data_IF_026702866761
#
_entry.id   IF_026702866761
#
_cell.length_a   1.000
_cell.length_b   1.000
_cell.length_c   1.000
_cell.angle_alpha   90.00
_cell.angle_beta   90.00
_cell.angle_gamma   90.00
#
_symmetry.space_group_name_H-M   'P 1'
#
loop_
_entity.id
_entity.type
_entity.pdbx_description
1 polymer ?
#
# COMPACT_ATOMS: atom_id res chain seq x y z
N UNK A 1 17.13 -7.34 -13.83
CA UNK A 1 16.73 -8.11 -12.64
C UNK A 1 15.12 -8.02 -12.22
N UNK A 2 14.27 -8.59 -12.69
CA UNK A 2 12.96 -9.05 -12.06
C UNK A 2 12.91 -10.10 -11.62
N UNK A 3 12.60 -10.27 -10.14
CA UNK A 3 12.50 -11.00 -9.28
C UNK A 3 11.10 -12.49 -9.78
N UNK A 4 11.54 -13.91 -10.00
CA UNK A 4 11.00 -14.60 -10.65
C UNK A 4 10.61 -15.78 -9.24
N UNK A 5 9.42 -15.77 -8.85
CA UNK A 5 8.17 -15.43 -9.32
C UNK A 5 8.23 -13.56 -9.23
N UNK A 6 7.20 -13.04 -9.46
CA UNK A 6 6.70 -11.56 -9.37
C UNK A 6 6.81 -11.78 -7.80
N UNK A 7 7.43 -10.65 -7.00
CA UNK A 7 6.95 -10.24 -5.60
C UNK A 7 5.55 -9.85 -5.22
N UNK A 8 5.83 -10.81 -4.08
CA UNK A 8 4.08 -10.50 -3.68
C UNK A 8 4.51 -8.95 -3.03
N UNK A 9 3.22 -8.34 -2.80
CA UNK A 9 3.33 -6.77 -2.85
C UNK A 9 2.11 -6.69 -1.43
N UNK A 10 2.45 -6.28 -0.27
CA UNK A 10 1.46 -6.11 0.66
C UNK A 10 2.24 -4.62 1.47
N UNK A 11 0.85 -4.03 1.13
CA UNK A 11 0.67 -2.82 2.12
C UNK A 11 -0.52 -2.92 4.11
N UNK A 12 0.72 -2.25 4.25
CA UNK A 12 0.11 -2.44 6.22
C UNK A 12 0.47 -0.85 6.51
N UNK A 13 -0.15 -0.66 7.53
CA UNK A 13 -0.22 0.25 8.10
C UNK A 13 0.09 0.16 10.05
N UNK A 14 1.21 1.08 10.87
CA UNK A 14 0.93 0.64 12.10
C UNK A 14 -0.05 0.57 12.68
N UNK A 15 -0.73 1.96 13.06
CA UNK A 15 -1.84 2.43 13.40
C UNK A 15 -3.28 1.81 13.29
N UNK A 16 -3.14 0.44 12.51
CA UNK A 16 -4.47 -0.37 12.64
C UNK A 16 -4.66 -0.82 10.61
N UNK A 17 -6.10 -0.94 10.51
CA UNK A 17 -6.27 -1.53 9.61
C UNK A 17 -6.53 0.12 8.45
N UNK A 18 -7.24 -0.47 7.23
CA UNK A 18 -6.80 0.83 6.56
C UNK A 18 -8.18 1.26 6.40
N UNK A 19 -8.88 2.55 6.00
CA UNK A 19 -10.26 2.90 6.09
C UNK A 19 -11.01 2.39 4.48
N UNK A 20 -11.86 2.57 4.08
CA UNK A 20 -12.89 2.17 3.25
C UNK A 20 -11.90 3.21 1.88
N UNK A 21 -11.63 4.20 2.53
CA UNK A 21 -11.05 5.40 1.42
C UNK A 21 -9.81 5.04 0.96
N UNK A 22 -8.86 4.07 0.91
CA UNK A 22 -8.03 3.52 0.58
C UNK A 22 -8.06 2.44 -0.63
N UNK A 23 -7.32 3.12 -1.94
CA UNK A 23 -7.56 2.57 -2.98
C UNK A 23 -5.75 2.09 -3.27
N UNK A 24 -5.73 0.53 -3.58
CA UNK A 24 -4.11 -0.01 -3.92
C UNK A 24 -4.46 -0.34 -5.48
N UNK A 25 -3.49 0.25 -6.40
CA UNK A 25 -3.17 -0.27 -7.62
C UNK A 25 -2.35 -0.83 -7.50
N UNK A 26 -2.27 -1.92 -8.31
CA UNK A 26 -1.16 -2.88 -8.43
C UNK A 26 -0.33 -3.08 -10.37
N UNK A 27 0.37 -2.82 -10.60
CA UNK A 27 0.79 -3.24 -12.31
C UNK A 27 2.29 -4.16 -11.53
N UNK A 28 2.59 -4.13 -13.07
CA UNK A 28 3.39 -5.36 -13.26
C UNK A 28 4.71 -4.78 -12.77
N UNK A 29 5.56 -3.42 -12.00
CA UNK A 29 6.38 -2.53 -11.74
C UNK A 29 6.24 -2.00 -11.11
N UNK A 30 4.94 -1.39 -10.56
CA UNK A 30 4.76 -0.43 -9.71
C UNK A 30 3.61 -0.96 -8.70
N UNK A 31 3.60 -0.51 -7.73
CA UNK A 31 2.47 -0.45 -6.63
C UNK A 31 1.79 1.06 -5.94
N UNK A 32 1.01 1.53 -5.72
CA UNK A 32 0.06 2.72 -5.49
C UNK A 32 -1.01 2.68 -4.25
N UNK A 33 -0.77 3.52 -3.70
CA UNK A 33 -1.26 3.47 -2.39
C UNK A 33 -2.11 4.83 -2.52
N UNK A 34 -3.63 5.14 -3.06
CA UNK A 34 -3.42 6.78 -3.19
C UNK A 34 -5.34 6.60 -1.45
N UNK A 35 -5.23 7.95 -0.93
CA UNK A 35 -6.85 8.23 -0.22
C UNK A 35 -7.15 9.25 -0.22
N UNK A 36 -8.19 9.30 -0.97
CA UNK A 36 -8.38 10.89 -1.37
C UNK A 36 -9.62 11.07 -0.58
N UNK A 37 -9.05 12.80 -0.41
CA UNK A 37 -10.14 13.28 0.89
C UNK A 37 -9.48 12.91 2.35
N UNK A 38 -8.47 13.24 2.56
CA UNK A 38 -7.49 12.76 3.79
C UNK A 38 -7.78 13.78 5.05
N UNK A 39 -8.00 12.84 5.69
CA UNK A 39 -7.79 13.69 6.98
C UNK A 39 -7.02 13.47 8.01
N UNK A 40 -6.74 13.61 9.82
CA UNK A 40 -6.04 13.57 10.63
C UNK A 40 -6.06 12.01 11.33
N UNK A 41 -6.73 10.87 10.56
CA UNK A 41 -6.93 9.77 11.05
C UNK A 41 -6.37 8.80 9.87
N UNK A 42 -6.01 9.58 8.55
CA UNK A 42 -5.21 8.99 7.57
C UNK A 42 -3.39 9.52 7.65
N UNK A 43 -3.40 10.32 8.65
CA UNK A 43 -2.15 10.51 9.62
C UNK A 43 -1.43 9.31 10.06
N UNK A 44 0.05 9.06 9.49
CA UNK A 44 0.49 7.74 10.22
C UNK A 44 1.73 6.93 9.24
N UNK A 45 1.73 5.98 9.71
CA UNK A 45 3.17 4.91 8.87
C UNK A 45 2.61 4.01 8.32
N UNK A 46 3.06 3.91 6.82
CA UNK A 46 2.53 3.32 6.11
C UNK A 46 3.89 2.24 5.73
N UNK A 47 3.50 0.88 5.47
CA UNK A 47 4.73 0.30 5.14
C UNK A 47 4.40 -0.35 4.26
N UNK A 48 5.66 -0.44 3.34
CA UNK A 48 5.44 -1.54 2.18
C UNK A 48 6.29 -2.83 2.07
N UNK A 49 5.87 -3.94 1.77
CA UNK A 49 6.58 -5.28 2.08
C UNK A 49 6.59 -5.73 0.62
N UNK A 50 7.96 -6.17 0.11
CA UNK A 50 8.08 -7.10 -1.46
C UNK A 50 8.60 -8.25 -0.95
N UNK A 51 7.93 -9.26 -1.34
CA UNK A 51 9.00 -10.98 -0.91
C UNK A 51 8.75 -11.74 -2.05
#
# INVERSE_FOLDING_TARGET
>A
FRGRPIPDIMWSREEGEFSEKVQIDKGINYTQLSIDNCDRNDAGKYILKLE
#
